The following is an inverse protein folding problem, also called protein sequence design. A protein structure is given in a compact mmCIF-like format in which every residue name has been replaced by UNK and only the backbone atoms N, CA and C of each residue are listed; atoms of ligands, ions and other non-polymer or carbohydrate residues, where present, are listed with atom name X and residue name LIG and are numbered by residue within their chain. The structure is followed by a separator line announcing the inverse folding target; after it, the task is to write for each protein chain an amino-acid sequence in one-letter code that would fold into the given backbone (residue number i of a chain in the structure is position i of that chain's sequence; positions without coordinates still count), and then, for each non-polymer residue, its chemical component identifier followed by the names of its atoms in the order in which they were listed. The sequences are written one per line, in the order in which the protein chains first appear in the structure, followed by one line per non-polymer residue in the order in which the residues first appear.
data_IF_668319716869
#
_entry.id   IF_668319716869
#
_cell.length_a   1.000
_cell.length_b   1.000
_cell.length_c   1.000
_cell.angle_alpha   90.00
_cell.angle_beta   90.00
_cell.angle_gamma   90.00
#
_symmetry.space_group_name_H-M   'P 1'
#
loop_
_entity.id
_entity.type
_entity.pdbx_description
1 polymer ?
#
# COMPACT_ATOMS: atom_id res chain seq x y z
N UNK A 1 24.25 -11.31 -3.32
CA UNK A 1 23.79 -11.81 -4.81
C UNK A 1 23.26 -10.93 -5.69
N UNK A 2 23.77 -10.66 -6.83
CA UNK A 2 22.85 -9.66 -7.91
C UNK A 2 22.35 -10.95 -9.63
N UNK A 3 21.20 -10.43 -9.80
CA UNK A 3 21.33 -11.17 -10.86
C UNK A 3 21.72 -10.78 -12.47
N UNK A 4 22.38 -11.67 -12.90
CA UNK A 4 22.84 -11.07 -14.35
C UNK A 4 21.97 -11.52 -15.81
N UNK A 5 22.75 -10.69 -16.67
CA UNK A 5 22.09 -11.04 -17.84
C UNK A 5 20.99 -12.40 -18.28
N UNK A 6 22.17 -13.46 -18.28
CA UNK A 6 21.42 -14.87 -18.60
C UNK A 6 20.14 -15.03 -17.53
N UNK A 7 20.40 -15.01 -16.39
CA UNK A 7 19.25 -15.27 -15.35
C UNK A 7 18.01 -14.45 -15.49
N UNK A 8 18.10 -13.23 -16.29
CA UNK A 8 17.55 -12.30 -16.25
C UNK A 8 16.59 -12.69 -18.03
N UNK A 9 17.08 -13.25 -18.67
CA UNK A 9 16.82 -13.89 -20.07
C UNK A 9 16.25 -15.23 -19.66
N UNK A 10 16.73 -15.85 -18.78
CA UNK A 10 15.81 -17.21 -18.46
C UNK A 10 14.42 -16.86 -17.38
N UNK A 11 14.51 -15.83 -16.75
CA UNK A 11 13.07 -15.53 -16.52
C UNK A 11 12.18 -14.94 -17.20
N UNK A 12 12.67 -14.32 -18.43
CA UNK A 12 11.88 -13.78 -19.44
C UNK A 12 11.31 -15.25 -19.98
N UNK A 13 11.93 -16.18 -20.50
CA UNK A 13 11.47 -17.38 -20.92
C UNK A 13 10.29 -18.03 -20.09
N UNK A 14 10.56 -18.26 -18.67
CA UNK A 14 9.53 -18.59 -17.90
C UNK A 14 8.55 -17.73 -17.90
N UNK A 15 8.59 -16.26 -17.73
CA UNK A 15 7.29 -15.79 -17.73
C UNK A 15 6.82 -15.97 -19.17
N UNK A 16 7.45 -15.94 -20.00
CA UNK A 16 6.69 -16.06 -21.53
C UNK A 16 5.93 -17.15 -21.71
N UNK A 17 6.34 -18.70 -20.75
CA UNK A 17 5.66 -19.67 -20.55
C UNK A 17 4.24 -19.54 -19.90
N UNK A 18 4.71 -19.27 -18.87
CA UNK A 18 3.50 -18.50 -17.79
C UNK A 18 2.43 -17.87 -18.12
N UNK A 19 2.69 -16.93 -18.87
CA UNK A 19 1.79 -15.67 -19.58
C UNK A 19 0.89 -16.82 -20.93
N UNK A 20 1.67 -17.78 -21.71
CA UNK A 20 0.98 -18.62 -22.82
C UNK A 20 -0.08 -19.31 -22.13
N UNK A 21 0.09 -19.77 -20.87
CA UNK A 21 -0.63 -20.61 -20.39
C UNK A 21 -1.93 -19.80 -19.83
N UNK A 22 -1.77 -18.85 -19.22
CA UNK A 22 -2.98 -17.62 -18.86
C UNK A 22 -3.89 -17.40 -19.93
N UNK A 23 -2.83 -16.87 -20.94
CA UNK A 23 -3.69 -16.76 -22.31
C UNK A 23 -4.43 -18.09 -22.60
N UNK A 24 -4.38 -19.20 -22.55
CA UNK A 24 -4.65 -20.65 -22.87
C UNK A 24 -4.24 -20.69 -24.23
N UNK A 25 -3.07 -20.13 -24.68
CA UNK A 25 -2.63 -20.60 -25.80
C UNK A 25 -2.13 -21.98 -25.83
N UNK A 26 -2.37 -22.89 -27.02
CA UNK A 26 -2.46 -24.21 -27.70
C UNK A 26 -1.05 -24.57 -26.97
N UNK A 27 -0.73 -25.67 -26.76
CA UNK A 27 0.11 -25.88 -26.30
C UNK A 27 1.44 -25.97 -26.85
N UNK A 28 1.19 -26.43 -28.52
CA UNK A 28 2.08 -26.82 -30.03
C UNK A 28 2.68 -25.23 -30.01
N UNK A 29 2.15 -24.34 -29.50
CA UNK A 29 3.01 -22.88 -29.85
C UNK A 29 3.42 -22.22 -28.69
N UNK A 30 3.47 -23.24 -27.45
CA UNK A 30 4.61 -22.88 -26.46
C UNK A 30 5.77 -22.61 -27.02
N UNK A 31 6.50 -21.38 -26.60
CA UNK A 31 7.48 -21.22 -26.14
C UNK A 31 8.62 -23.16 -25.73
N UNK A 32 10.04 -23.01 -26.56
CA UNK A 32 10.71 -24.31 -26.41
C UNK A 32 11.33 -23.62 -25.08
N UNK A 33 11.35 -24.37 -23.75
CA UNK A 33 12.13 -24.31 -22.62
C UNK A 33 14.15 -24.36 -23.14
N UNK A 34 14.90 -24.10 -23.23
CA UNK A 34 16.15 -24.75 -23.49
C UNK A 34 16.76 -24.94 -22.23
N UNK A 35 16.61 -24.12 -21.51
CA UNK A 35 17.38 -24.86 -20.12
C UNK A 35 16.49 -24.22 -19.10
N UNK A 36 17.02 -25.40 -18.25
CA UNK A 36 15.84 -26.00 -16.55
C UNK A 36 15.81 -24.62 -15.97
N UNK A 37 14.30 -23.23 -15.68
CA UNK A 37 14.27 -22.55 -14.97
C UNK A 37 14.76 -22.76 -13.46
N UNK A 38 14.47 -24.23 -13.02
CA UNK A 38 15.23 -24.39 -11.91
C UNK A 38 15.81 -23.87 -11.36
N UNK A 39 17.65 -23.66 -12.02
CA UNK A 39 18.14 -23.30 -12.18
C UNK A 39 18.70 -21.68 -11.36
N UNK A 40 17.40 -21.35 -11.29
CA UNK A 40 16.97 -20.04 -10.53
C UNK A 40 16.58 -19.76 -9.01
N UNK A 41 16.66 -21.26 -9.02
CA UNK A 41 16.05 -20.93 -7.38
C UNK A 41 17.05 -20.91 -6.07
N UNK A 42 18.23 -21.27 -6.60
CA UNK A 42 19.76 -21.27 -5.77
C UNK A 42 19.59 -19.47 -5.46
N UNK A 43 19.91 -18.77 -6.43
CA UNK A 43 19.99 -17.31 -6.96
C UNK A 43 18.53 -16.57 -6.04
N UNK A 44 17.71 -17.00 -6.35
CA UNK A 44 16.39 -16.23 -5.65
C UNK A 44 15.76 -16.45 -4.50
N UNK A 45 16.39 -17.33 -3.77
CA UNK A 45 16.62 -17.64 -2.18
C UNK A 45 17.47 -17.14 -1.57
N UNK A 46 18.51 -17.45 -2.27
CA UNK A 46 19.68 -16.75 -1.71
C UNK A 46 19.59 -15.00 -1.87
N UNK A 47 19.10 -14.02 -2.98
CA UNK A 47 18.41 -12.99 -2.78
C UNK A 47 17.63 -12.61 -1.69
N UNK A 48 16.27 -13.34 -1.67
CA UNK A 48 15.84 -13.20 -0.66
C UNK A 48 16.24 -13.41 1.48
N UNK A 49 17.27 -14.00 1.33
CA UNK A 49 17.82 -14.39 2.50
C UNK A 49 19.11 -13.57 2.42
N UNK A 50 19.40 -12.53 1.59
CA UNK A 50 20.37 -11.43 1.97
C UNK A 50 19.33 -10.31 2.28
N UNK A 51 18.28 -10.31 1.93
CA UNK A 51 17.32 -9.17 1.98
C UNK A 51 17.30 -8.96 3.56
N UNK A 52 16.53 -10.51 3.91
CA UNK A 52 15.94 -10.95 5.17
C UNK A 52 16.90 -10.29 6.09
N UNK A 53 18.04 -11.25 5.80
CA UNK A 53 19.64 -10.90 7.07
C UNK A 53 19.54 -9.37 6.59
N UNK A 54 20.29 -8.83 6.29
CA UNK A 54 20.06 -7.21 6.47
C UNK A 54 18.93 -6.40 7.02
N UNK A 55 17.86 -6.29 6.68
CA UNK A 55 16.53 -6.23 7.26
C UNK A 55 16.88 -6.32 8.96
N UNK A 56 17.58 -7.18 9.16
CA UNK A 56 17.33 -8.41 10.65
C UNK A 56 18.37 -7.60 11.24
N UNK A 57 19.78 -6.37 10.72
CA UNK A 57 20.82 -6.11 11.38
C UNK A 57 20.12 -4.81 12.23
N UNK A 58 20.86 -4.51 13.19
CA UNK A 58 21.05 -3.33 14.38
C UNK A 58 20.42 -1.93 13.36
N UNK A 59 21.65 -1.88 12.31
CA UNK A 59 21.83 -0.53 11.75
C UNK A 59 22.38 -0.91 10.41
N UNK A 60 21.55 -0.98 9.24
CA UNK A 60 21.25 -1.28 8.22
C UNK A 60 21.44 -0.31 7.17
N UNK A 61 22.55 -0.44 6.40
CA UNK A 61 23.19 0.61 5.46
C UNK A 61 21.25 0.74 4.89
N UNK A 62 20.72 2.06 4.44
CA UNK A 62 19.96 2.71 3.36
C UNK A 62 20.38 2.11 2.10
N UNK A 63 21.31 2.24 1.58
CA UNK A 63 21.53 2.33 0.04
C UNK A 63 22.24 1.04 -0.14
N UNK A 64 22.39 0.29 0.42
CA UNK A 64 22.36 -1.42 0.33
C UNK A 64 21.14 -1.89 0.38
N UNK A 65 20.83 -1.70 0.78
CA UNK A 65 18.72 -2.52 1.39
C UNK A 65 18.42 -1.99 0.12
N UNK A 66 18.32 -0.80 -0.32
CA UNK A 66 17.77 0.03 -1.83
C UNK A 66 18.02 -1.03 -2.83
N UNK A 67 19.39 -1.40 -3.36
CA UNK A 67 20.09 -2.41 -4.05
C UNK A 67 19.05 -3.73 -4.00
N UNK A 68 19.45 -4.05 -2.35
CA UNK A 68 19.04 -5.84 -2.78
C UNK A 68 17.55 -6.00 -2.48
N UNK A 69 16.91 -4.79 -2.44
CA UNK A 69 15.15 -4.75 -2.73
C UNK A 69 14.58 -4.68 -4.28
N UNK A 70 15.64 -3.87 -4.97
CA UNK A 70 15.99 -4.22 -6.52
C UNK A 70 15.91 -5.73 -6.65
N UNK A 71 17.05 -5.91 -6.66
CA UNK A 71 17.58 -7.36 -6.76
C UNK A 71 16.50 -8.75 -6.23
N UNK A 72 15.99 -8.30 -5.10
CA UNK A 72 14.72 -9.14 -4.72
C UNK A 72 13.54 -9.09 -5.71
N UNK A 73 13.02 -8.39 -5.96
CA UNK A 73 11.68 -7.70 -7.33
C UNK A 73 12.26 -8.71 -8.44
N UNK A 74 13.79 -9.21 -8.23
CA UNK A 74 13.84 -10.34 -9.73
C UNK A 74 13.53 -11.78 -9.21
N UNK A 75 13.90 -11.92 -7.53
CA UNK A 75 13.34 -13.27 -7.11
C UNK A 75 11.50 -13.75 -6.93
N UNK A 76 10.86 -12.52 -6.45
CA UNK A 76 9.58 -12.17 -6.05
C UNK A 76 8.85 -12.66 -8.16
N UNK A 77 9.15 -12.08 -8.85
CA UNK A 77 8.59 -12.09 -10.54
C UNK A 77 9.46 -13.59 -10.08
N UNK A 78 10.29 -14.11 -10.17
CA UNK A 78 10.61 -15.38 -10.50
C UNK A 78 9.90 -17.06 -9.98
N UNK A 79 9.70 -16.48 -8.46
CA UNK A 79 8.82 -17.38 -7.76
C UNK A 79 7.44 -17.49 -8.32
N UNK A 80 7.01 -16.34 -8.61
CA UNK A 80 5.06 -16.31 -9.32
C UNK A 80 5.32 -16.77 -10.81
N UNK A 81 6.51 -16.55 -11.60
CA UNK A 81 6.52 -16.78 -12.89
C UNK A 81 6.39 -18.44 -12.78
N UNK A 82 7.45 -18.91 -12.31
CA UNK A 82 7.85 -20.58 -12.50
C UNK A 82 6.47 -21.02 -11.97
N UNK A 83 5.77 -20.85 -10.33
CA UNK A 83 3.95 -20.94 -10.18
C UNK A 83 3.39 -21.21 -11.47
N UNK A 84 3.04 -19.76 -11.96
CA UNK A 84 2.34 -20.05 -13.05
C UNK A 84 2.56 -20.92 -14.27
N UNK A 85 3.94 -20.95 -14.58
CA UNK A 85 4.18 -21.98 -15.91
C UNK A 85 3.96 -23.59 -15.76
N UNK A 86 3.27 -24.00 -14.37
CA UNK A 86 3.20 -25.38 -14.22
C UNK A 86 4.38 -26.73 -14.24
N UNK A 87 5.33 -26.09 -14.00
CA UNK A 87 6.61 -26.89 -14.77
C UNK A 87 6.68 -28.11 -13.63
N UNK A 88 6.34 -27.45 -12.54
CA UNK A 88 6.52 -28.53 -11.06
C UNK A 88 5.69 -27.95 -9.93
N UNK A 89 4.52 -28.74 -10.30
CA UNK A 89 2.92 -28.80 -9.31
C UNK A 89 3.40 -28.79 -7.66
N UNK A 90 4.60 -29.30 -7.57
CA UNK A 90 4.94 -30.19 -5.93
C UNK A 90 5.50 -29.03 -5.19
N UNK A 91 5.96 -28.19 -5.53
CA UNK A 91 6.72 -27.03 -4.56
C UNK A 91 5.84 -25.70 -4.99
N UNK A 92 4.53 -25.75 -5.44
CA UNK A 92 3.62 -24.85 -5.23
C UNK A 92 3.57 -23.72 -3.96
N UNK A 93 3.42 -24.79 -2.80
CA UNK A 93 3.07 -24.54 -1.94
C UNK A 93 4.36 -23.47 -0.93
N UNK A 94 5.70 -24.00 -1.34
CA UNK A 94 6.47 -23.49 -1.17
C UNK A 94 6.92 -22.33 -1.81
N UNK A 95 6.89 -22.11 -3.13
CA UNK A 95 6.87 -20.86 -4.16
C UNK A 95 5.73 -19.60 -4.07
N UNK A 96 4.80 -20.09 -3.27
CA UNK A 96 3.66 -18.90 -2.84
C UNK A 96 4.51 -18.60 -2.07
N UNK A 97 4.61 -19.63 -0.53
CA UNK A 97 5.05 -18.78 0.47
C UNK A 97 6.41 -17.90 0.54
N UNK A 98 7.63 -18.42 -0.24
CA UNK A 98 8.49 -17.69 -0.75
C UNK A 98 8.81 -16.04 -2.04
N UNK A 99 7.36 -16.29 -2.79
CA UNK A 99 6.84 -15.58 -3.75
C UNK A 99 6.30 -14.49 -2.69
N UNK A 100 5.44 -14.91 -1.90
CA UNK A 100 4.88 -13.92 -1.09
C UNK A 100 5.88 -12.63 -0.04
N UNK A 101 6.74 -14.03 0.65
CA UNK A 101 7.37 -12.83 1.15
C UNK A 101 8.65 -11.88 0.38
N UNK A 102 8.60 -12.23 -0.69
CA UNK A 102 9.90 -11.39 -1.55
C UNK A 102 9.08 -10.33 -1.76
N UNK A 103 7.52 -10.45 -2.49
CA UNK A 103 6.57 -9.25 -2.89
C UNK A 103 6.64 -8.30 -1.54
N UNK A 104 6.27 -8.97 -0.29
CA UNK A 104 6.26 -7.95 0.55
C UNK A 104 7.40 -7.43 1.06
N UNK A 105 8.68 -8.00 0.81
CA UNK A 105 10.03 -7.53 1.61
C UNK A 105 10.20 -6.30 0.16
N UNK A 106 9.60 -6.30 -0.79
CA UNK A 106 10.22 -5.71 -1.87
C UNK A 106 8.49 -4.55 -2.07
N UNK A 107 8.45 -4.24 -0.98
CA UNK A 107 7.47 -2.93 -1.18
C UNK A 107 6.15 -3.20 -1.75
N UNK A 108 5.44 -4.61 -2.49
CA UNK A 108 4.53 -4.75 -3.23
C UNK A 108 3.24 -6.13 -2.52
N UNK A 109 3.07 -5.07 -1.27
CA UNK A 109 2.18 -5.49 0.07
C UNK A 109 0.79 -6.38 -0.94
N UNK A 110 0.16 -5.79 -2.15
CA UNK A 110 -0.84 -5.75 -2.68
C UNK A 110 -1.08 -7.48 -3.65
N UNK A 111 0.29 -7.83 -4.16
CA UNK A 111 1.21 -8.87 -5.11
C UNK A 111 1.49 -9.64 -3.80
N UNK A 112 1.70 -9.22 -2.64
CA UNK A 112 2.33 -10.51 -1.80
C UNK A 112 0.93 -11.11 -1.07
N UNK A 113 -0.23 -10.75 -0.95
CA UNK A 113 -1.57 -10.58 -0.10
C UNK A 113 -1.94 -11.43 -1.14
N UNK A 114 -2.12 -11.12 -3.10
CA UNK A 114 -2.82 -12.30 -3.76
C UNK A 114 -2.28 -13.20 -3.52
N UNK A 115 -0.76 -13.04 -3.90
CA UNK A 115 -0.06 -14.75 -3.61
C UNK A 115 -0.07 -15.47 -2.18
N UNK A 116 -0.22 -14.97 -1.52
CA UNK A 116 -0.74 -15.81 -0.06
C UNK A 116 -2.04 -16.49 -0.13
N UNK A 117 -2.90 -16.06 -0.90
CA UNK A 117 -4.20 -16.17 -0.83
C UNK A 117 -4.22 -17.44 -1.57
N UNK A 118 -3.66 -18.23 -2.45
CA UNK A 118 -3.60 -19.31 -3.44
C UNK A 118 -3.44 -20.05 -2.57
N UNK A 119 -2.62 -20.27 -1.36
CA UNK A 119 -3.15 -21.24 -0.90
C UNK A 119 -4.40 -21.20 0.19
N UNK A 120 -5.21 -22.38 0.26
CA UNK A 120 -6.31 -22.24 0.92
C UNK A 120 -6.65 -22.70 2.62
N UNK A 121 -6.49 -21.89 3.80
CA UNK A 121 -6.26 -22.48 4.71
C UNK A 121 -4.82 -22.73 4.65
N UNK A 122 -4.14 -23.74 6.14
CA UNK A 122 -2.99 -24.18 6.38
C UNK A 122 -2.09 -24.44 5.54
N UNK A 123 -0.99 -23.73 5.35
CA UNK A 123 0.55 -24.47 4.77
C UNK A 123 0.54 -25.32 4.92
N UNK A 124 0.24 -26.42 3.77
CA UNK A 124 0.99 -27.60 3.46
C UNK A 124 2.35 -27.99 4.72
N UNK A 125 2.86 -29.32 4.95
CA UNK A 125 3.85 -29.44 5.57
C UNK A 125 5.36 -29.01 4.87
N UNK A 126 6.20 -28.10 5.11
CA UNK A 126 7.27 -27.53 4.21
C UNK A 126 8.28 -27.94 4.76
N UNK A 127 8.18 -29.04 5.77
CA UNK A 127 9.51 -29.58 6.95
C UNK A 127 9.99 -28.05 7.73
N UNK A 128 9.36 -26.83 7.89
CA UNK A 128 10.20 -26.07 8.62
C UNK A 128 9.55 -25.90 10.15
N UNK A 129 8.68 -27.13 10.79
CA UNK A 129 8.39 -26.99 11.68
C UNK A 129 7.20 -25.68 12.47
N UNK A 130 6.13 -25.59 11.33
CA UNK A 130 4.94 -24.82 11.68
C UNK A 130 6.13 -23.55 11.34
N UNK A 131 6.65 -22.93 10.95
CA UNK A 131 7.07 -21.42 10.59
C UNK A 131 6.66 -21.15 9.51
N UNK A 132 6.57 -22.16 8.27
CA UNK A 132 5.64 -22.22 6.97
C UNK A 132 4.34 -21.17 7.30
N UNK A 133 3.34 -21.90 8.57
CA UNK A 133 2.39 -21.36 9.17
C UNK A 133 2.42 -20.02 9.44
N UNK A 134 3.12 -19.76 10.29
CA UNK A 134 3.37 -18.44 11.09
C UNK A 134 3.95 -17.59 9.94
N UNK A 135 4.85 -17.82 8.69
CA UNK A 135 4.81 -17.17 7.88
C UNK A 135 3.63 -16.14 6.89
N UNK A 136 2.80 -17.68 6.40
CA UNK A 136 1.65 -17.74 5.63
C UNK A 136 0.47 -16.54 6.63
N UNK A 137 0.44 -16.91 7.75
CA UNK A 137 -0.17 -16.28 8.69
C UNK A 137 0.32 -14.44 8.12
N UNK A 138 1.30 -14.30 8.95
CA UNK A 138 1.51 -13.05 8.93
C UNK A 138 1.71 -12.35 7.29
N UNK A 139 1.93 -13.10 6.22
CA UNK A 139 1.44 -12.79 5.03
C UNK A 139 0.21 -12.19 4.61
N UNK A 140 -0.62 -13.08 5.22
CA UNK A 140 -2.08 -12.78 4.83
C UNK A 140 -2.55 -11.61 5.76
N UNK A 141 -1.57 -11.29 6.64
CA UNK A 141 -2.28 -10.30 7.96
C UNK A 141 -3.54 -10.74 8.16
N UNK A 142 -4.15 -12.02 8.54
CA UNK A 142 -5.10 -12.34 9.46
C UNK A 142 -4.91 -11.80 11.05
N UNK A 143 -5.06 -10.95 11.40
CA UNK A 143 -5.41 -10.34 12.47
C UNK A 143 -6.50 -10.48 13.57
N UNK A 144 -7.41 -11.74 13.18
CA UNK A 144 -8.57 -12.17 13.48
C UNK A 144 -8.22 -13.82 14.30
N UNK A 145 -6.67 -14.17 13.93
CA UNK A 145 -6.63 -15.37 14.63
C UNK A 145 -5.19 -15.35 15.29
N UNK A 146 -4.84 -16.47 16.22
CA UNK A 146 -3.24 -16.76 16.60
C UNK A 146 -3.27 -17.95 16.47
N UNK A 147 -1.74 -18.28 17.25
CA UNK A 147 -1.63 -19.72 17.43
C UNK A 147 -1.44 -20.27 18.56
N UNK A 148 -2.07 -21.12 19.23
CA UNK A 148 -2.06 -21.59 20.72
C UNK A 148 -1.55 -23.09 20.22
N UNK A 149 -0.75 -23.45 21.28
CA UNK A 149 0.18 -24.94 21.42
C UNK A 149 0.74 -25.16 19.66
N UNK A 150 1.27 -24.69 19.47
CA UNK A 150 2.31 -24.96 17.77
C UNK A 150 3.01 -25.95 18.22
N UNK A 151 2.95 -27.13 17.64
CA UNK A 151 4.00 -27.89 17.80
C UNK A 151 5.42 -27.81 17.39
N UNK A 152 6.32 -28.85 17.80
CA UNK A 152 7.78 -28.61 17.64
C UNK A 152 8.76 -27.49 18.31
N UNK A 153 10.31 -27.14 17.68
CA UNK A 153 11.22 -26.24 18.54
C UNK A 153 11.19 -25.19 18.57
N UNK A 154 9.97 -24.70 17.71
CA UNK A 154 9.63 -23.28 17.84
C UNK A 154 8.14 -22.88 17.99
N UNK A 155 7.31 -23.77 19.12
CA UNK A 155 6.08 -23.48 18.73
C UNK A 155 6.01 -22.26 20.10
N UNK A 156 6.72 -22.40 21.22
CA UNK A 156 6.60 -21.12 22.04
C UNK A 156 6.88 -19.99 21.62
N UNK A 157 7.54 -20.09 20.90
CA UNK A 157 7.94 -18.67 20.07
C UNK A 157 6.83 -18.41 18.93
N UNK A 158 6.50 -19.22 18.21
CA UNK A 158 5.56 -18.87 17.48
C UNK A 158 4.32 -18.38 18.14
N UNK A 159 3.75 -18.93 19.10
CA UNK A 159 2.73 -18.64 19.75
C UNK A 159 2.82 -17.24 20.26
N UNK A 160 3.81 -17.41 20.69
CA UNK A 160 4.31 -15.70 21.43
C UNK A 160 4.22 -14.97 20.73
N UNK A 161 4.67 -15.14 19.64
CA UNK A 161 4.74 -13.88 18.14
C UNK A 161 3.40 -13.41 17.67
N UNK A 162 2.37 -14.41 17.66
CA UNK A 162 1.39 -14.08 17.07
C UNK A 162 0.35 -13.45 17.67
N UNK A 163 0.48 -13.38 19.01
CA UNK A 163 -0.21 -13.15 20.70
C UNK A 163 0.13 -11.69 20.48
N UNK A 164 1.17 -11.69 20.59
CA UNK A 164 2.02 -10.24 20.43
C UNK A 164 1.88 -9.19 19.64
N UNK A 165 1.18 -9.84 18.28
CA UNK A 165 0.93 -8.92 17.17
C UNK A 165 -0.48 -8.79 17.14
N UNK A 166 -1.20 -9.59 17.47
CA UNK A 166 -2.85 -9.63 17.63
C UNK A 166 -2.48 -8.03 18.55
N UNK A 167 -2.05 -7.92 19.85
CA UNK A 167 -2.38 -7.45 21.12
C UNK A 167 -1.40 -5.76 20.14
N UNK A 168 -0.41 -5.86 19.53
CA UNK A 168 0.23 -4.38 18.99
C UNK A 168 -0.73 -4.00 17.58
N UNK A 169 -1.22 -4.36 17.36
CA UNK A 169 -2.60 -3.73 15.98
C UNK A 169 -3.78 -3.49 16.76
N UNK A 170 -4.16 -4.21 18.00
CA UNK A 170 -5.22 -3.76 18.78
C UNK A 170 -4.69 -2.14 19.57
N UNK A 171 -3.82 -2.48 19.90
CA UNK A 171 -4.03 -1.55 21.24
C UNK A 171 -2.42 -0.59 21.13
N UNK A 172 -1.23 -1.08 20.18
CA UNK A 172 -0.23 -0.30 19.71
C UNK A 172 1.16 -0.53 20.67
N UNK A 173 0.88 -2.05 22.07
CA UNK A 173 2.21 -1.75 22.36
C UNK A 173 2.49 -3.54 22.85
N UNK A 174 3.37 -3.76 23.18
CA UNK A 174 4.57 -4.76 22.65
C UNK A 174 5.35 -4.69 21.91
N UNK A 175 5.98 -3.83 20.93
CA UNK A 175 6.73 -3.78 20.07
C UNK A 175 7.68 -4.71 20.29
N UNK A 176 8.71 -3.94 21.83
CA UNK A 176 9.80 -4.41 22.23
C UNK A 176 10.10 -5.89 22.57
N UNK A 177 8.84 -6.64 23.19
CA UNK A 177 8.38 -7.86 23.22
C UNK A 177 8.20 -8.72 21.72
N UNK A 178 7.80 -8.17 20.58
CA UNK A 178 7.81 -8.85 19.63
C UNK A 178 9.56 -8.83 19.15
N UNK A 179 10.02 -7.79 19.32
CA UNK A 179 11.63 -7.47 18.50
C UNK A 179 12.23 -8.72 19.40
N UNK A 180 12.35 -8.53 20.83
CA UNK A 180 13.09 -10.08 21.61
C UNK A 180 12.56 -11.43 20.85
N UNK A 181 11.20 -11.51 20.84
CA UNK A 181 11.21 -13.10 20.46
C UNK A 181 11.19 -12.95 18.48
N UNK A 182 11.55 -12.00 17.84
CA UNK A 182 11.85 -12.11 16.56
C UNK A 182 13.75 -12.53 16.60
N UNK A 183 14.18 -11.67 17.77
CA UNK A 183 15.52 -11.93 17.89
C UNK A 183 16.08 -13.51 18.51
N UNK A 184 14.84 -13.97 19.42
CA UNK A 184 15.22 -15.29 20.29
C UNK A 184 14.57 -16.51 18.86
N UNK A 185 13.72 -16.48 18.57
CA UNK A 185 13.27 -16.99 17.19
C UNK A 185 14.93 -17.18 16.15
N UNK A 186 14.82 -15.99 15.75
CA UNK A 186 16.72 -16.31 14.84
C UNK A 186 17.46 -16.92 15.77
N UNK A 187 17.88 -16.54 16.94
CA UNK A 187 18.74 -17.27 17.38
C UNK A 187 18.77 -19.07 17.53
N UNK A 188 17.23 -19.15 17.36
CA UNK A 188 16.87 -20.81 17.64
C UNK A 188 17.25 -21.26 16.45
N UNK A 189 17.06 -20.86 15.29
CA UNK A 189 17.06 -21.27 13.77
C UNK A 189 18.15 -21.36 13.57
N UNK A 190 19.53 -20.43 14.00
CA UNK A 190 21.03 -20.14 13.84
C UNK A 190 21.56 -21.63 14.82
N UNK A 191 20.88 -21.67 16.08
CA UNK A 191 21.57 -22.99 16.37
C UNK A 191 21.28 -24.33 16.56
N UNK A 192 20.23 -24.73 15.83
CA UNK A 192 19.57 -26.04 15.58
C UNK A 192 19.29 -26.15 14.45
N UNK A 193 18.31 -24.99 13.67
CA UNK A 193 17.58 -24.60 12.71
C UNK A 193 18.30 -25.57 10.90
N UNK A 194 17.42 -26.57 10.81
CA UNK A 194 17.63 -26.91 9.07
C UNK A 194 18.19 -25.88 8.11
N UNK A 195 18.65 -26.20 7.33
CA UNK A 195 18.86 -24.89 6.00
C UNK A 195 17.38 -24.16 5.70
N UNK A 196 16.27 -24.68 5.62
CA UNK A 196 14.73 -24.18 5.57
C UNK A 196 13.85 -23.62 6.20
N UNK A 197 14.32 -23.81 7.93
CA UNK A 197 13.99 -23.40 8.87
C UNK A 197 15.08 -22.08 9.29
N UNK A 198 16.37 -21.92 9.12
CA UNK A 198 16.80 -20.47 9.15
C UNK A 198 16.34 -19.94 8.21
N UNK A 199 16.32 -20.24 6.47
CA UNK A 199 15.88 -19.10 6.21
C UNK A 199 14.16 -18.73 6.36
N UNK A 200 13.04 -19.44 6.48
CA UNK A 200 11.70 -19.05 7.26
C UNK A 200 12.30 -18.26 8.44
N UNK A 201 13.28 -18.45 9.31
CA UNK A 201 12.97 -17.57 11.08
C UNK A 201 14.04 -16.40 10.28
N UNK A 202 15.08 -16.12 9.27
CA UNK A 202 15.09 -14.98 9.03
C UNK A 202 14.31 -14.25 8.22
N UNK A 203 13.34 -14.71 7.27
CA UNK A 203 12.16 -14.05 6.73
C UNK A 203 11.33 -13.85 7.42
N UNK A 204 10.71 -14.59 8.15
CA UNK A 204 9.80 -13.98 9.63
C UNK A 204 10.37 -12.82 10.53
N UNK A 205 11.36 -13.17 10.77
CA UNK A 205 11.56 -11.80 11.51
C UNK A 205 12.21 -10.39 10.83
N UNK A 206 12.38 -10.66 9.78
CA UNK A 206 12.34 -9.72 8.32
C UNK A 206 10.72 -8.80 8.64
N UNK A 207 9.81 -9.81 7.95
CA UNK A 207 8.72 -9.83 8.03
C UNK A 207 7.67 -8.34 9.19
N UNK A 208 8.48 -9.57 10.05
CA UNK A 208 7.87 -9.11 11.63
C UNK A 208 8.32 -7.03 11.44
N UNK A 209 9.30 -6.98 11.40
CA UNK A 209 10.00 -5.44 11.35
C UNK A 209 9.60 -4.82 10.72
N UNK A 210 9.29 -4.90 9.28
CA UNK A 210 9.11 -4.18 8.52
C UNK A 210 7.41 -4.06 8.74
N UNK A 211 6.50 -4.78 9.23
CA UNK A 211 4.91 -4.63 9.49
C UNK A 211 4.98 -3.60 10.48
N UNK A 212 5.55 -3.70 11.90
CA UNK A 212 5.54 -2.68 12.69
C UNK A 212 6.09 -0.99 12.54
N UNK A 213 7.01 -1.11 11.99
CA UNK A 213 7.95 0.37 10.64
C UNK A 213 6.93 0.59 10.12
N UNK A 214 6.24 -0.17 8.83
CA UNK A 214 4.96 0.05 8.13
C UNK A 214 3.90 0.45 9.40
N UNK A 215 3.51 -0.18 10.20
CA UNK A 215 2.56 0.13 11.00
C UNK A 215 1.81 1.45 11.15
N UNK A 216 0.43 1.35 10.68
CA UNK A 216 -0.02 2.82 11.34
C UNK A 216 -0.24 3.24 12.40
N UNK A 217 0.45 2.67 13.60
CA UNK A 217 0.05 3.24 15.06
C UNK A 217 1.71 3.87 14.94
N UNK A 218 2.62 3.65 14.17
CA UNK A 218 3.83 4.29 14.15
C UNK A 218 3.63 5.47 13.21
N UNK A 219 3.04 5.42 12.44
CA UNK A 219 3.61 5.92 11.04
C UNK A 219 2.77 6.95 10.57
N UNK A 220 1.51 7.04 11.42
CA UNK A 220 0.55 8.34 10.88
C UNK A 220 1.04 9.59 11.96
N UNK A 221 0.61 8.78 13.49
CA UNK A 221 1.38 10.08 14.50
C UNK A 221 2.94 11.10 13.63
N UNK A 222 3.88 9.79 13.18
CA UNK A 222 5.44 10.34 12.65
C UNK A 222 5.01 11.44 11.67
N UNK A 223 4.09 11.07 10.68
CA UNK A 223 4.36 11.46 9.43
C UNK A 223 2.96 12.90 9.59
N UNK A 224 1.94 12.81 10.49
CA UNK A 224 1.34 13.90 10.77
C UNK A 224 1.49 14.85 11.82
N UNK A 225 2.18 14.96 12.61
CA UNK A 225 2.80 15.67 13.71
C UNK A 225 1.87 15.37 14.60
N UNK A 226 0.42 14.83 14.57
CA UNK A 226 -0.19 14.47 15.76
C UNK A 226 -0.04 13.54 16.47
N UNK A 227 -0.29 13.89 18.21
CA UNK A 227 -0.67 13.20 19.26
C UNK A 227 -1.16 11.51 18.84
N UNK A 228 -0.56 10.75 18.95
CA UNK A 228 -1.51 9.25 18.86
C UNK A 228 -2.91 9.07 19.68
N UNK A 229 -3.36 9.60 20.63
CA UNK A 229 -4.75 9.94 21.06
C UNK A 229 -5.80 10.43 20.04
N UNK A 230 -5.41 11.38 19.51
CA UNK A 230 -5.93 12.05 18.45
C UNK A 230 -6.42 10.93 17.05
N UNK A 231 -5.15 10.14 16.66
CA UNK A 231 -5.53 8.51 15.86
C UNK A 231 -6.02 7.29 16.64
N UNK A 232 -6.46 7.08 17.88
CA UNK A 232 -7.10 6.25 18.71
C UNK A 232 -8.50 5.67 17.79
N UNK A 233 -9.20 6.79 17.71
CA UNK A 233 -10.71 6.32 17.32
C UNK A 233 -10.83 5.51 15.86
N UNK A 234 -9.55 6.04 15.09
CA UNK A 234 -9.33 5.18 14.08
C UNK A 234 -8.39 3.97 13.95
N UNK A 235 -7.58 3.91 14.74
CA UNK A 235 -6.73 3.38 15.05
C UNK A 235 -7.06 1.47 15.12
N UNK A 236 -8.10 1.38 16.11
CA UNK A 236 -8.71 0.93 16.78
C UNK A 236 -9.97 0.34 15.85
N UNK A 237 -10.77 0.94 14.91
CA UNK A 237 -11.44 0.33 13.84
C UNK A 237 -10.62 -0.96 13.24
N UNK A 238 -11.94 -1.82 13.12
CA UNK A 238 -11.00 -3.30 12.48
C UNK A 238 -11.66 -3.02 10.90
N UNK A 239 -11.81 -1.90 10.41
CA UNK A 239 -12.02 -1.43 9.05
C UNK A 239 -10.86 -0.35 8.67
N UNK A 240 -9.59 0.48 9.87
CA UNK A 240 -9.30 0.90 9.64
C UNK A 240 -7.72 0.11 9.45
N UNK A 241 -6.73 1.02 7.97
CA UNK A 241 -5.47 0.63 7.34
C UNK A 241 -4.57 0.17 9.06
N UNK A 242 -4.23 -1.14 8.86
CA UNK A 242 -3.24 -1.18 10.22
C UNK A 242 -1.45 -0.98 9.05
N UNK A 243 -1.17 -0.99 8.09
CA UNK A 243 -0.13 -1.01 7.71
C UNK A 243 -0.48 0.08 5.99
N UNK A 244 0.80 0.93 6.88
CA UNK A 244 0.68 1.78 4.88
C UNK A 244 1.47 1.28 4.18
N UNK A 245 0.98 1.27 2.94
CA UNK A 245 1.76 0.82 1.68
C UNK A 245 2.77 2.21 1.45
N UNK A 246 3.82 1.99 0.69
CA UNK A 246 5.19 2.44 -0.18
C UNK A 246 3.90 4.16 -0.42
N UNK A 247 3.37 3.97 -1.13
CA UNK A 247 2.47 4.85 -1.84
C UNK A 247 2.09 6.05 -0.36
N UNK A 248 1.82 5.47 0.54
CA UNK A 248 1.23 6.38 1.53
C UNK A 248 2.43 6.77 2.63
N UNK A 249 3.13 5.79 2.73
CA UNK A 249 4.31 6.67 3.66
C UNK A 249 5.00 8.29 2.87
N UNK A 250 4.83 7.88 1.01
CA UNK A 250 5.12 8.80 0.50
C UNK A 250 4.72 10.59 0.66
N UNK A 251 3.03 10.33 1.32
CA UNK A 251 2.30 11.48 1.91
C UNK A 251 2.92 12.34 2.99
N UNK A 252 3.77 10.94 3.84
CA UNK A 252 3.92 11.31 4.86
C UNK A 252 5.46 12.30 4.51
N UNK A 253 6.24 11.89 3.96
CA UNK A 253 7.28 12.25 3.31
C UNK A 253 7.26 13.45 2.90
N UNK A 254 5.88 13.72 1.96
CA UNK A 254 5.89 15.25 1.23
C UNK A 254 5.00 16.05 2.25
N UNK A 255 5.24 15.46 3.62
CA UNK A 255 3.87 16.65 4.72
C UNK A 255 2.92 16.96 4.52
N UNK A 256 2.64 15.94 2.88
CA UNK A 256 0.72 15.98 2.90
C UNK A 256 -0.37 16.02 3.66
N UNK A 257 0.36 14.91 4.85
CA UNK A 257 -0.57 15.23 6.32
C UNK A 257 -0.55 15.96 7.12
N UNK A 258 0.39 16.82 7.16
CA UNK A 258 0.60 18.42 8.11
C UNK A 258 -0.52 19.20 7.32
N UNK A 259 -0.32 19.08 5.71
CA UNK A 259 -1.08 20.66 5.78
C UNK A 259 -0.53 20.96 4.16
N UNK A 260 0.53 20.53 3.31
CA UNK A 260 1.05 20.57 2.46
C UNK A 260 0.10 20.38 1.47
N UNK A 261 0.61 21.20 0.05
CA UNK A 261 -0.07 21.04 -1.40
C UNK A 261 0.53 20.05 -1.85
N UNK A 262 0.22 19.37 -2.73
CA UNK A 262 0.92 18.13 -3.44
C UNK A 262 0.42 17.25 -4.94
N UNK A 263 1.20 17.24 -5.96
CA UNK A 263 1.30 16.09 -6.51
C UNK A 263 1.63 15.05 -6.04
N UNK A 264 0.68 13.69 -5.86
CA UNK A 264 0.84 12.22 -5.45
C UNK A 264 0.69 11.69 -6.68
N UNK A 265 1.95 10.82 -7.13
CA UNK A 265 1.51 9.80 -8.49
C UNK A 265 1.29 8.77 -7.68
N UNK A 266 0.30 7.79 -7.79
CA UNK A 266 0.14 6.59 -7.49
C UNK A 266 -0.17 5.66 -8.53
N UNK A 267 0.71 4.78 -8.58
CA UNK A 267 -0.08 3.27 -9.80
C UNK A 267 -1.58 3.17 -9.09
N UNK A 268 -2.31 2.56 -10.41
CA UNK A 268 -3.66 1.89 -10.07
C UNK A 268 -3.13 1.02 -9.21
N UNK A 269 -4.31 0.44 -8.79
CA UNK A 269 -4.06 -0.53 -7.25
C UNK A 269 -3.03 -0.13 -6.34
N UNK A 270 -2.51 1.04 -5.96
CA UNK A 270 -1.63 1.13 -4.75
C UNK A 270 -2.40 2.17 -3.94
N UNK A 271 -3.49 2.04 -3.29
CA UNK A 271 -4.50 2.29 -2.67
C UNK A 271 -4.87 3.93 -2.58
N UNK A 272 -5.37 4.36 -3.47
CA UNK A 272 -5.76 5.82 -3.82
C UNK A 272 -6.68 6.57 -2.90
N UNK A 273 -7.63 5.34 -2.29
CA UNK A 273 -8.70 5.55 -1.68
C UNK A 273 -8.35 6.11 -0.40
N UNK A 274 -7.40 5.16 0.17
CA UNK A 274 -6.55 5.02 1.43
C UNK A 274 -5.95 5.90 1.71
N UNK A 275 -5.18 6.65 0.33
CA UNK A 275 -4.42 7.39 0.28
C UNK A 275 -5.29 8.96 0.76
N UNK A 276 -6.56 9.38 0.15
CA UNK A 276 -7.52 10.12 0.60
C UNK A 276 -7.94 10.39 1.50
N UNK A 277 -8.77 8.99 2.16
CA UNK A 277 -8.53 8.90 3.54
C UNK A 277 -8.02 9.29 4.42
N UNK A 278 -6.81 8.94 4.50
CA UNK A 278 -5.54 9.16 5.65
C UNK A 278 -5.74 11.21 5.62
N UNK A 279 -5.28 11.62 4.13
CA UNK A 279 -5.20 13.27 4.27
C UNK A 279 -6.27 13.95 4.96
N UNK A 280 -7.69 13.19 4.38
CA UNK A 280 -8.90 13.73 4.54
C UNK A 280 -9.23 13.66 6.53
N UNK A 281 -8.56 12.41 7.33
CA UNK A 281 -8.56 12.22 8.98
C UNK A 281 -7.56 12.87 9.15
N UNK A 282 -6.27 13.15 8.55
CA UNK A 282 -4.96 14.01 9.22
C UNK A 282 -5.64 15.66 9.41
N UNK A 283 -6.57 16.21 8.14
CA UNK A 283 -6.71 17.43 8.29
C UNK A 283 -7.78 17.73 8.60
N UNK A 284 -8.91 16.53 9.45
CA UNK A 284 -9.95 16.98 10.65
C UNK A 284 -9.41 16.38 11.35
N UNK A 285 -8.44 15.92 11.67
CA UNK A 285 -7.70 15.21 13.35
C UNK A 285 -7.18 16.63 13.87
N UNK A 286 -6.54 17.50 12.58
CA UNK A 286 -5.56 18.45 13.32
C UNK A 286 -6.64 20.05 12.96
N UNK A 287 -7.46 19.55 12.50
CA UNK A 287 -8.73 20.67 12.92
C UNK A 287 -8.00 21.99 12.09
N UNK A 288 -7.49 21.36 11.07
CA UNK A 288 -7.17 22.39 9.98
C UNK A 288 -8.41 22.64 8.92
N UNK A 289 -9.43 21.84 8.67
CA UNK A 289 -10.37 22.19 7.72
C UNK A 289 -11.52 21.96 8.48
N UNK A 290 -12.66 22.28 8.29
CA UNK A 290 -14.15 21.74 8.24
C UNK A 290 -15.20 21.11 7.08
N UNK A 291 -14.33 21.81 6.04
CA UNK A 291 -15.06 21.80 4.43
C UNK A 291 -13.72 20.92 3.68
N UNK A 292 -13.81 19.40 3.47
CA UNK A 292 -12.98 19.22 2.50
C UNK A 292 -13.76 18.44 0.95
N UNK A 293 -12.96 19.38 -0.30
CA UNK A 293 -14.22 18.72 -1.41
C UNK A 293 -12.92 17.63 -2.14
N UNK A 294 -13.97 16.63 -2.79
CA UNK A 294 -13.36 15.32 -3.67
C UNK A 294 -13.53 15.90 -5.13
N UNK A 295 -12.70 16.32 -6.34
CA UNK A 295 -13.02 16.31 -7.35
C UNK A 295 -12.68 15.40 -8.09
N UNK A 296 -13.72 14.53 -9.05
CA UNK A 296 -13.77 13.51 -9.69
C UNK A 296 -14.56 13.55 -10.95
N UNK A 297 -13.21 12.80 -12.13
CA UNK A 297 -13.89 13.23 -13.19
C UNK A 297 -15.09 12.83 -13.77
N UNK A 298 -15.55 11.68 -13.09
CA UNK A 298 -16.86 11.13 -13.77
C UNK A 298 -18.29 10.96 -12.16
N UNK A 299 -19.21 11.08 -12.61
CA UNK A 299 -20.13 10.29 -11.67
C UNK A 299 -20.23 9.27 -11.16
N UNK A 300 -19.76 7.76 -11.81
CA UNK A 300 -20.17 7.03 -11.33
C UNK A 300 -18.71 6.87 -10.61
N UNK A 301 -17.38 7.13 -10.54
CA UNK A 301 -16.30 7.27 -9.50
C UNK A 301 -16.75 8.44 -8.09
N UNK A 302 -17.22 9.55 -8.32
CA UNK A 302 -17.82 10.45 -7.40
C UNK A 302 -18.94 9.33 -6.47
N UNK A 303 -19.61 8.51 -7.08
CA UNK A 303 -20.21 7.90 -6.06
C UNK A 303 -19.83 6.41 -5.71
N UNK A 304 -18.59 6.07 -6.30
CA UNK A 304 -17.89 5.13 -5.85
C UNK A 304 -16.86 5.50 -4.28
N UNK A 305 -16.54 6.59 -4.45
CA UNK A 305 -15.90 7.45 -3.36
C UNK A 305 -16.62 7.87 -2.54
N UNK A 306 -17.74 8.13 -2.67
CA UNK A 306 -18.62 8.82 -1.96
C UNK A 306 -18.99 7.34 -0.71
N UNK A 307 -19.12 6.77 -1.32
CA UNK A 307 -19.61 5.36 -0.52
C UNK A 307 -18.43 4.68 0.22
N UNK A 308 -17.80 4.52 -0.06
CA UNK A 308 -16.23 3.90 -0.10
C UNK A 308 -15.99 5.04 1.46
N UNK A 309 -16.39 6.10 1.20
CA UNK A 309 -15.69 6.98 2.24
C UNK A 309 -16.73 7.39 3.88
N UNK A 310 -18.03 6.83 3.07
CA UNK A 310 -19.47 6.37 4.07
C UNK A 310 -19.14 5.51 5.33
N UNK A 311 -18.59 4.23 4.20
CA UNK A 311 -18.09 3.47 5.07
C UNK A 311 -16.80 3.65 6.29
N UNK A 312 -16.16 3.83 5.88
CA UNK A 312 -14.58 4.47 6.11
C UNK A 312 -14.87 5.39 7.35
N UNK A 313 -15.80 5.93 7.30
CA UNK A 313 -16.14 7.69 8.53
C UNK A 313 -17.16 7.12 9.31
N UNK A 314 -17.98 5.61 8.77
CA UNK A 314 -19.17 5.27 9.53
C UNK A 314 -18.66 5.30 11.03
N UNK A 315 -19.61 6.16 11.80
CA UNK A 315 -19.57 6.03 13.44
C UNK A 315 -18.96 7.24 13.58
N UNK A 316 -18.62 8.50 12.93
CA UNK A 316 -17.73 9.41 13.23
C UNK A 316 -18.68 10.67 12.75
N UNK A 317 -18.17 12.12 13.47
CA UNK A 317 -18.54 13.08 13.44
C UNK A 317 -18.64 14.06 11.74
N UNK A 318 -17.74 12.48 11.02
CA UNK A 318 -18.05 13.69 9.42
C UNK A 318 -18.81 13.19 8.80
N UNK A 319 -19.46 14.01 8.20
CA UNK A 319 -20.68 13.71 7.09
C UNK A 319 -20.38 13.46 5.64
N UNK A 320 -20.14 12.91 4.83
CA UNK A 320 -19.93 12.78 3.63
C UNK A 320 -20.94 12.24 2.56
N UNK A 321 -21.35 13.70 1.77
CA UNK A 321 -22.44 14.19 0.82
C UNK A 321 -21.85 14.20 -0.47
N UNK A 322 -22.60 13.80 -1.89
CA UNK A 322 -22.05 13.89 -3.06
C UNK A 322 -23.26 15.18 -3.32
N UNK A 323 -22.92 16.08 -4.27
CA UNK A 323 -23.98 16.42 -5.41
C UNK A 323 -24.15 15.77 -5.91
N UNK A 324 -25.22 16.90 -6.58
CA UNK A 324 -26.00 16.05 -7.96
C UNK A 324 -25.46 17.00 -9.06
N UNK A 325 -25.24 15.88 -10.17
CA UNK A 325 -24.62 16.73 -11.30
C UNK A 325 -25.93 17.59 -12.13
N UNK A 326 -26.92 18.01 -11.59
CA UNK A 326 -27.88 18.51 -12.71
C UNK A 326 -27.40 19.97 -11.58
N UNK A 327 -27.38 21.25 -12.71
CA UNK A 327 -26.49 21.99 -12.55
C UNK A 327 -27.58 23.36 -12.17
N UNK A 328 -27.93 22.78 -10.76
CA UNK A 328 -29.09 23.82 -10.20
C UNK A 328 -28.26 23.55 -8.22
N UNK A 329 -28.96 24.10 -7.63
CA UNK A 329 -28.09 24.37 -6.36
C UNK A 329 -29.33 23.83 -5.08
N UNK A 330 -29.05 22.27 -5.19
CA UNK A 330 -29.56 21.57 -4.44
C UNK A 330 -28.90 20.80 -2.86
N UNK A 331 -28.13 22.03 -2.49
CA UNK A 331 -27.99 22.62 -0.53
C UNK A 331 -28.27 23.67 -0.74
N UNK A 332 -28.04 23.73 0.69
CA UNK A 332 -28.05 25.22 1.53
C UNK A 332 -26.40 25.00 2.18
N UNK A 333 -25.62 26.04 2.12
CA UNK A 333 -24.29 26.16 2.65
C UNK A 333 -24.25 26.09 4.02
N UNK A 334 -25.60 26.80 4.87
CA UNK A 334 -25.89 26.36 6.50
C UNK A 334 -25.72 24.92 6.26
N UNK A 335 -25.69 23.92 5.81
CA UNK A 335 -26.31 22.54 5.86
C UNK A 335 -24.59 22.23 5.92
N UNK A 336 -23.81 22.69 4.86
CA UNK A 336 -22.27 22.39 4.73
C UNK A 336 -21.55 22.74 5.94
N UNK A 337 -22.09 23.61 7.10
CA UNK A 337 -20.95 24.20 7.78
C UNK A 337 -21.08 23.91 9.19
N UNK A 338 -20.64 23.85 10.18
CA UNK A 338 -20.85 23.66 11.69
C UNK A 338 -20.43 21.95 11.87
N UNK A 339 -20.09 21.59 11.00
CA UNK A 339 -19.76 19.72 11.31
C UNK A 339 -18.15 19.68 10.08
N UNK A 340 -17.85 18.60 10.49
CA UNK A 340 -17.14 18.45 9.43
C UNK A 340 -17.62 17.42 8.31
N UNK A 341 -17.45 18.13 7.21
CA UNK A 341 -17.80 17.94 5.61
C UNK A 341 -16.77 17.37 4.84
N UNK A 342 -17.30 16.62 3.94
CA UNK A 342 -16.62 15.93 3.15
C UNK A 342 -17.43 16.38 1.92
N UNK A 343 -17.46 16.64 0.74
CA UNK A 343 -17.92 16.78 -0.57
C UNK A 343 -17.86 16.17 -1.64
N UNK A 344 -18.48 15.18 -2.38
CA UNK A 344 -18.02 14.53 -3.54
C UNK A 344 -18.30 15.13 -4.87
N UNK A 345 -17.89 15.40 -5.74
CA UNK A 345 -17.89 16.80 -6.64
C UNK A 345 -17.45 16.08 -7.75
N UNK A 346 -18.18 16.16 -9.22
CA UNK A 346 -17.41 16.90 -10.42
C UNK A 346 -16.84 18.05 -10.30
N UNK A 347 -15.89 18.35 -11.74
CA UNK A 347 -15.37 19.65 -11.85
C UNK A 347 -16.34 20.89 -12.21
N UNK A 348 -17.11 20.51 -13.01
CA UNK A 348 -18.23 21.35 -13.91
C UNK A 348 -19.06 21.69 -12.78
N UNK A 349 -19.49 20.93 -12.00
CA UNK A 349 -20.14 21.07 -10.76
C UNK A 349 -20.21 21.83 -9.65
N UNK A 350 -18.50 21.71 -9.55
CA UNK A 350 -18.22 22.49 -8.46
C UNK A 350 -18.11 24.35 -8.96
N UNK A 351 -17.56 24.27 -9.92
CA UNK A 351 -17.51 25.30 -10.58
C UNK A 351 -18.82 26.29 -10.94
N UNK A 352 -20.35 25.30 -11.20
CA UNK A 352 -21.11 26.03 -11.25
C UNK A 352 -21.55 26.38 -9.89
N UNK A 353 -21.29 25.71 -8.91
CA UNK A 353 -21.50 26.04 -7.35
C UNK A 353 -20.62 27.29 -6.78
N UNK A 354 -19.76 27.19 -7.21
CA UNK A 354 -18.91 28.55 -6.76
C UNK A 354 -19.09 29.70 -7.17
N UNK A 355 -20.09 29.69 -8.64
CA UNK A 355 -20.23 30.82 -9.50
C UNK A 355 -21.26 31.45 -8.76
N UNK A 356 -22.41 30.44 -8.56
CA UNK A 356 -23.43 31.09 -7.91
C UNK A 356 -23.55 31.42 -6.00
N UNK A 357 -22.41 30.29 -5.27
CA UNK A 357 -22.58 30.67 -4.54
C UNK A 357 -20.86 31.06 -3.90
N UNK A 358 -19.96 32.16 -4.21
CA UNK A 358 -18.88 32.14 -4.17
C UNK A 358 -18.64 32.55 -2.47
N UNK A 359 -19.09 32.60 -1.34
CA UNK A 359 -19.36 32.72 0.09
C UNK A 359 -18.46 30.89 0.31
N UNK A 360 -18.63 29.91 -0.44
CA UNK A 360 -18.57 28.78 -0.09
C UNK A 360 -16.99 28.93 -0.31
N UNK A 361 -16.09 29.37 -1.04
CA UNK A 361 -14.89 29.09 -1.75
C UNK A 361 -14.16 29.30 -0.25
N UNK A 362 -14.63 30.52 0.66
CA UNK A 362 -13.33 30.49 1.54
C UNK A 362 -13.82 30.04 2.76
N UNK A 363 -14.99 28.94 2.82
CA UNK A 363 -14.81 27.67 3.68
C UNK A 363 -14.00 26.24 3.43
N UNK A 364 -13.22 26.64 1.81
CA UNK A 364 -12.89 25.23 1.76
C UNK A 364 -11.52 25.22 2.34
N UNK A 365 -11.10 24.33 3.19
CA UNK A 365 -10.07 24.12 3.64
C UNK A 365 -8.83 23.31 2.68
N UNK A 366 -9.47 22.17 2.32
CA UNK A 366 -9.11 20.99 1.49
C UNK A 366 -9.21 21.06 0.22
N UNK A 367 -8.53 20.60 -0.89
CA UNK A 367 -9.23 19.79 -2.33
C UNK A 367 -8.32 18.82 -2.87
N UNK A 368 -9.32 17.70 -3.10
CA UNK A 368 -8.01 16.61 -3.63
C UNK A 368 -8.98 16.26 -5.02
N UNK A 369 -8.07 16.21 -6.12
CA UNK A 369 -8.37 16.21 -7.01
C UNK A 369 -8.23 14.85 -7.15
N UNK A 370 -8.90 13.97 -7.37
CA UNK A 370 -8.50 12.47 -8.11
C UNK A 370 -8.50 12.12 -9.67
N UNK A 371 -7.83 11.26 -9.90
CA UNK A 371 -7.43 11.09 -11.50
C UNK A 371 -6.80 12.20 -12.33
N UNK A 372 -5.65 12.78 -11.35
CA UNK A 372 -5.10 13.86 -12.20
C UNK A 372 -4.15 13.51 -14.12
N UNK A 373 -4.56 12.12 -14.15
CA UNK A 373 -4.26 12.00 -15.55
C UNK A 373 -5.26 12.22 -16.41
N UNK A 374 -6.08 12.79 -16.01
CA UNK A 374 -7.23 13.26 -17.33
C UNK A 374 -6.05 14.53 -17.72
N UNK A 375 -5.23 15.22 -17.50
CA UNK A 375 -4.61 15.98 -18.02
C UNK A 375 -3.86 16.02 -19.75
N UNK A 376 -3.30 14.19 -19.46
CA UNK A 376 -2.89 13.70 -20.97
C UNK A 376 -3.77 13.27 -21.52
N UNK A 377 -5.27 13.36 -21.29
CA UNK A 377 -6.29 12.77 -22.45
C UNK A 377 -6.57 13.66 -23.67
N UNK A 378 -6.03 14.53 -24.25
CA UNK A 378 -5.82 15.11 -25.44
C UNK A 378 -7.00 16.26 -25.35
N UNK A 379 -8.36 16.27 -26.13
CA UNK A 379 -9.58 17.16 -25.91
C UNK A 379 -9.89 17.23 -24.71
N UNK A 380 -9.55 16.21 -23.84
CA UNK A 380 -10.47 15.95 -22.57
C UNK A 380 -9.35 16.58 -21.43
N UNK A 381 -8.47 16.37 -21.77
CA UNK A 381 -7.29 17.26 -20.73
C UNK A 381 -7.23 18.61 -21.03
N UNK A 382 -7.87 19.53 -22.07
CA UNK A 382 -7.63 21.04 -22.18
C UNK A 382 -8.99 21.21 -21.69
N UNK A 383 -9.73 20.73 -21.61
CA UNK A 383 -10.96 21.06 -20.87
C UNK A 383 -10.92 20.71 -19.26
N UNK A 384 -10.46 19.76 -18.82
CA UNK A 384 -9.85 19.82 -17.39
C UNK A 384 -9.30 20.56 -17.30
N UNK A 385 -8.40 20.95 -17.53
CA UNK A 385 -6.96 21.86 -17.35
C UNK A 385 -7.61 23.58 -17.28
N UNK A 386 -8.02 23.80 -18.17
CA UNK A 386 -9.31 25.69 -18.56
C UNK A 386 -10.06 25.31 -17.27
N UNK A 387 -11.18 24.03 -17.07
CA UNK A 387 -11.74 24.05 -15.68
C UNK A 387 -10.98 24.27 -14.43
N UNK A 388 -9.70 23.87 -14.35
CA UNK A 388 -8.73 23.47 -13.16
C UNK A 388 -8.56 24.71 -12.34
N UNK A 389 -8.23 25.27 -14.01
CA UNK A 389 -7.52 26.94 -13.84
C UNK A 389 -8.49 27.95 -13.23
N UNK A 390 -10.09 27.68 -13.72
CA UNK A 390 -10.88 28.29 -13.39
C UNK A 390 -11.22 28.37 -11.83
N UNK A 391 -11.26 27.14 -11.58
CA UNK A 391 -11.57 26.69 -9.71
C UNK A 391 -10.24 27.22 -9.32
N UNK A 392 -8.69 27.38 -9.45
CA UNK A 392 -8.04 27.80 -8.85
C UNK A 392 -7.65 29.26 -8.39
N UNK A 393 -8.37 29.98 -9.71
CA UNK A 393 -8.81 31.67 -9.22
C UNK A 393 -9.99 32.03 -8.25
N UNK A 394 -10.87 30.60 -8.55
CA UNK A 394 -11.70 31.62 -7.33
C UNK A 394 -11.49 30.54 -6.18
N UNK A 395 -10.36 30.01 -5.78
CA UNK A 395 -10.07 28.96 -4.33
C UNK A 395 -9.08 30.02 -3.46
N UNK A 396 -9.17 30.34 -2.32
CA UNK A 396 -7.94 31.06 -1.47
C UNK A 396 -6.97 30.40 -1.21
N UNK A 397 -5.62 30.82 -1.84
CA UNK A 397 -3.92 30.43 -2.13
C UNK A 397 -3.46 29.54 -0.96
N UNK A 398 -4.28 29.75 0.24
CA UNK A 398 -3.83 28.70 1.60
C UNK A 398 -4.96 27.55 1.47
N UNK A 399 -5.43 27.37 0.61
CA UNK A 399 -6.41 25.99 0.83
C UNK A 399 -5.64 25.25 0.67
N UNK A 400 -5.25 23.94 1.05
CA UNK A 400 -4.60 22.86 0.63
C UNK A 400 -5.00 22.16 -0.11
N UNK A 401 -3.91 21.98 -1.36
CA UNK A 401 -4.63 21.19 -2.60
C UNK A 401 -3.83 19.84 -3.02
N UNK A 402 -4.53 18.88 -3.09
CA UNK A 402 -3.73 17.54 -3.45
C UNK A 402 -4.50 16.87 -4.49
N UNK A 403 -3.46 16.41 -5.57
CA UNK A 403 -3.76 15.70 -6.51
C UNK A 403 -3.38 14.32 -6.62
N UNK A 404 -3.91 13.60 -7.01
CA UNK A 404 -4.14 11.76 -7.04
C UNK A 404 -4.04 11.76 -8.03
N UNK A 405 -2.73 11.18 -8.84
CA UNK A 405 -2.90 10.77 -10.15
C UNK A 405 -2.00 9.57 -10.69
N UNK A 406 -2.50 8.74 -11.66
CA UNK A 406 -1.30 7.77 -12.50
C UNK A 406 -0.13 8.70 -12.10
N UNK A 407 0.79 7.72 -12.53
CA UNK A 407 2.33 8.28 -13.54
C UNK A 407 2.52 9.30 -14.42
N UNK A 408 2.12 10.82 -14.56
CA UNK A 408 2.02 11.53 -15.54
C UNK A 408 4.09 12.05 -15.44
N UNK A 409 4.20 12.54 -16.92
CA UNK A 409 5.24 12.90 -17.33
C UNK A 409 5.95 14.16 -16.82
N UNK A 410 4.57 15.22 -16.36
CA UNK A 410 4.95 16.57 -16.14
C UNK A 410 4.53 17.46 -14.37
N UNK A 411 4.52 16.01 -14.05
CA UNK A 411 4.13 16.35 -12.58
C UNK A 411 4.54 17.31 -12.06
N UNK A 412 5.90 17.91 -12.03
CA UNK A 412 6.32 18.89 -11.45
C UNK A 412 5.49 20.32 -11.81
N UNK A 413 5.39 20.54 -13.13
CA UNK A 413 4.81 21.70 -14.24
C UNK A 413 3.14 21.92 -13.32
N UNK A 414 2.86 20.54 -13.52
CA UNK A 414 1.40 20.71 -12.91
C UNK A 414 1.12 21.24 -11.54
N UNK A 415 2.30 20.37 -10.70
CA UNK A 415 2.68 21.29 -8.95
C UNK A 415 2.66 22.33 -9.14
N UNK A 416 4.15 22.87 -9.71
CA UNK A 416 3.85 24.28 -9.94
C UNK A 416 2.46 25.01 -10.19
N UNK A 417 2.39 24.95 -11.07
CA UNK A 417 0.74 25.19 -11.80
C UNK A 417 -0.36 25.33 -10.46
N UNK A 418 -0.58 24.43 -9.97
CA UNK A 418 -1.56 24.24 -9.25
C UNK A 418 -1.45 24.87 -7.62
N UNK A 419 0.09 24.73 -7.50
CA UNK A 419 -0.13 24.75 -5.90
C UNK A 419 1.13 26.22 -5.88
N UNK A 420 1.87 26.65 -7.05
CA UNK A 420 2.99 27.71 -6.89
C UNK A 420 4.36 27.29 -6.62
N UNK A 421 4.23 25.67 -6.20
CA UNK A 421 5.71 24.83 -5.71
C UNK A 421 5.63 24.30 -6.16
N UNK A 422 6.64 22.82 -6.54
CA UNK A 422 6.69 21.89 -7.22
C UNK A 422 7.14 20.98 -5.82
N UNK A 423 5.74 20.13 -5.54
CA UNK A 423 5.94 19.14 -4.57
C UNK A 423 4.97 17.94 -5.12
N UNK A 424 5.95 17.21 -5.68
CA UNK A 424 5.87 15.73 -6.18
C UNK A 424 6.41 15.04 -5.06
N UNK A 425 5.11 13.66 -5.10
CA UNK A 425 5.43 12.60 -4.38
C UNK A 425 5.16 11.45 -5.20
N UNK A 426 6.03 10.97 -5.70
CA UNK A 426 6.72 9.93 -7.01
C UNK A 426 6.42 8.29 -6.34
N UNK A 427 5.27 7.74 -6.34
CA UNK A 427 4.97 6.28 -6.31
C UNK A 427 5.39 5.32 -7.50
N UNK A 428 7.14 4.58 -7.51
CA UNK A 428 7.45 3.91 -8.02
C UNK A 428 7.07 2.68 -8.18
#
# INVERSE_FOLDING_TARGET
MRPEQKSQLLLGVTRSKAKMLEYGVPEEHHIKITQDPAKLFTLSIGLLGDLAAAINREEPDPNSLAELKTNLLFSARFFDSYLQSKLNETLDPYLVLLGSASYYLCDLPGSASVLAKRIDGDCPDLDGDALEDLLLWLLRADLGTYFDGAEGPFGELIDGISKWILQFFEDGNGEDNLLDLATKLRGAVYEFGTPRQLLFGDVIAAVLRKKLVNSAWKALPLYSGLPLDKWLPALQKNSFIKELWPAQHLLGKADVLKGESAIVQMPTSAGKTKATELILRSAFLAERVSLAIIIAPFRALCHEIKNSLVEAFHNEPTKVDELSDALQTDFKIAELLGHQQILVVTPEKLLYVLRHAPELAAHIGLLVFDEGHQFDSGTRGITYELLLTSLRSMIPAGTQKVLISAVISNAEAVGEWLNGEPNVAEGT
#
